data_IF_110119388690
#
_entry.id   IF_110119388690
#
_cell.length_a   1.000
_cell.length_b   1.000
_cell.length_c   1.000
_cell.angle_alpha   90.00
_cell.angle_beta   90.00
_cell.angle_gamma   90.00
#
_symmetry.space_group_name_H-M   'P 1'
#
loop_
_entity.id
_entity.type
_entity.pdbx_description
1 polymer ?
#
# COMPACT_ATOMS: atom_id res chain seq x y z
N UNK A 1 -5.87 -35.26 69.03
CA UNK A 1 -6.36 -35.29 67.92
C UNK A 1 -5.89 -34.13 67.12
N UNK A 2 -4.93 -34.31 65.97
CA UNK A 2 -4.02 -33.37 65.25
C UNK A 2 -5.01 -32.60 64.17
N UNK A 3 -4.07 -31.57 63.32
CA UNK A 3 -4.94 -30.94 62.31
C UNK A 3 -3.70 -29.88 62.31
N UNK A 4 -2.31 -30.64 61.10
CA UNK A 4 -2.08 -29.43 61.01
C UNK A 4 -2.04 -28.88 59.47
N UNK A 5 -2.27 -27.61 59.25
CA UNK A 5 -2.87 -27.05 58.07
C UNK A 5 -1.67 -26.60 57.17
N UNK A 6 -2.02 -27.64 55.74
CA UNK A 6 -0.64 -27.59 54.95
C UNK A 6 -1.23 -26.54 53.84
N UNK A 7 -0.36 -25.81 53.29
CA UNK A 7 -0.24 -24.77 52.39
C UNK A 7 -0.65 -25.58 51.05
N UNK A 8 -1.29 -25.23 49.98
CA UNK A 8 -1.23 -25.68 48.64
C UNK A 8 -0.20 -25.62 48.19
N UNK A 9 0.58 -26.65 47.02
CA UNK A 9 1.63 -26.22 46.94
C UNK A 9 1.05 -26.60 45.55
N UNK A 10 1.12 -25.42 44.54
CA UNK A 10 0.75 -25.46 43.03
C UNK A 10 1.77 -24.48 42.15
N UNK A 11 3.11 -25.39 42.04
CA UNK A 11 3.82 -24.85 41.10
C UNK A 11 3.12 -25.16 39.68
N UNK A 12 2.80 -24.46 38.36
CA UNK A 12 2.67 -25.17 37.24
C UNK A 12 3.96 -23.84 36.52
N UNK A 13 4.86 -25.03 36.49
CA UNK A 13 5.97 -24.98 36.05
C UNK A 13 6.08 -24.21 34.33
N UNK A 14 4.89 -23.39 34.29
CA UNK A 14 5.12 -23.02 32.99
C UNK A 14 6.58 -22.10 32.18
N UNK A 15 6.38 -22.45 31.02
CA UNK A 15 7.80 -21.50 30.39
C UNK A 15 8.17 -19.99 30.58
N UNK A 16 8.82 -20.00 32.01
CA UNK A 16 8.97 -18.59 32.06
C UNK A 16 10.41 -18.61 31.28
N UNK A 17 11.09 -18.02 30.32
CA UNK A 17 12.02 -17.25 30.15
C UNK A 17 11.84 -16.70 30.94
N UNK A 18 13.23 -15.38 31.40
CA UNK A 18 13.48 -14.56 32.29
C UNK A 18 12.77 -13.38 31.81
N UNK A 19 11.77 -13.17 33.07
CA UNK A 19 10.93 -11.84 33.10
C UNK A 19 11.42 -10.61 32.50
N UNK A 20 11.06 -10.28 31.73
CA UNK A 20 11.69 -8.43 30.80
C UNK A 20 11.81 -8.10 31.99
N UNK A 21 13.22 -7.20 32.53
CA UNK A 21 13.63 -5.87 33.20
C UNK A 21 12.43 -4.90 33.03
N UNK A 22 12.52 -3.83 34.22
CA UNK A 22 11.61 -3.33 33.61
C UNK A 22 12.41 -1.68 32.74
N UNK A 23 13.80 -2.49 32.80
CA UNK A 23 14.72 -1.59 31.81
C UNK A 23 14.49 -1.90 30.32
N UNK A 24 14.07 -3.03 30.02
CA UNK A 24 13.85 -3.88 28.60
C UNK A 24 12.42 -3.36 28.41
N UNK A 25 11.33 -3.63 29.42
CA UNK A 25 10.23 -3.10 29.08
C UNK A 25 10.56 -1.33 28.20
N UNK A 26 10.76 -0.10 28.86
CA UNK A 26 10.91 1.31 28.85
C UNK A 26 11.66 0.78 27.12
N UNK A 27 12.97 -0.24 26.54
CA UNK A 27 13.22 0.38 25.60
C UNK A 27 12.31 -0.51 24.67
N UNK A 28 11.55 -1.20 24.77
CA UNK A 28 10.91 -1.94 23.61
C UNK A 28 9.79 -0.98 23.78
N UNK A 29 9.56 -0.19 24.82
CA UNK A 29 8.54 1.48 24.32
C UNK A 29 8.90 2.01 23.82
N UNK A 30 10.30 2.34 23.72
CA UNK A 30 10.65 3.60 22.55
C UNK A 30 10.72 2.93 21.15
N UNK A 31 11.00 1.55 21.34
CA UNK A 31 11.29 1.19 20.06
C UNK A 31 9.67 1.07 18.95
N UNK A 32 8.73 0.52 19.79
CA UNK A 32 7.40 0.64 19.52
C UNK A 32 6.95 2.15 19.18
N UNK A 33 7.37 3.10 19.42
CA UNK A 33 7.12 4.74 19.89
C UNK A 33 7.72 4.78 18.03
N UNK A 34 9.06 4.38 17.95
CA UNK A 34 9.71 4.86 16.79
C UNK A 34 9.09 3.96 15.43
N UNK A 35 8.79 3.03 15.90
CA UNK A 35 8.44 1.95 14.59
C UNK A 35 6.93 2.75 14.26
N UNK A 36 6.19 3.19 15.07
CA UNK A 36 4.66 3.80 14.81
C UNK A 36 5.01 4.86 13.76
N UNK A 37 5.93 6.26 14.63
CA UNK A 37 6.42 7.10 13.45
C UNK A 37 6.89 6.79 12.43
N UNK A 38 7.63 5.43 12.48
CA UNK A 38 7.96 5.50 10.76
C UNK A 38 6.97 5.08 9.83
N UNK A 39 6.09 4.24 10.14
CA UNK A 39 5.08 3.92 9.76
C UNK A 39 4.44 5.06 9.19
N UNK A 40 3.76 5.57 10.27
CA UNK A 40 3.08 7.36 9.73
C UNK A 40 3.88 7.90 8.79
N UNK A 41 5.36 8.58 8.55
CA UNK A 41 5.74 8.80 7.84
C UNK A 41 5.85 8.32 6.33
N UNK A 42 5.85 6.82 6.46
CA UNK A 42 5.88 5.64 5.09
C UNK A 42 4.21 5.62 4.61
N UNK A 43 3.50 5.94 4.95
CA UNK A 43 1.96 5.96 5.01
C UNK A 43 2.29 8.14 3.85
N UNK A 44 2.57 8.56 4.40
CA UNK A 44 2.30 9.63 3.88
C UNK A 44 3.05 9.87 2.80
N UNK A 45 4.28 9.30 2.29
CA UNK A 45 5.05 9.45 1.52
C UNK A 45 4.83 8.15 0.27
N UNK A 46 4.07 7.25 1.05
CA UNK A 46 3.06 6.79 -0.09
C UNK A 46 1.90 7.35 -0.90
N UNK A 47 1.03 8.15 -0.19
CA UNK A 47 0.04 8.86 -0.50
C UNK A 47 0.91 9.83 -1.94
N UNK A 48 1.70 10.65 -1.12
CA UNK A 48 2.37 11.25 -2.23
C UNK A 48 2.51 11.35 -3.20
N UNK A 49 3.53 9.95 -3.15
CA UNK A 49 3.65 8.93 -4.01
C UNK A 49 2.82 8.70 -5.55
N UNK A 50 1.85 7.94 -4.86
CA UNK A 50 0.54 7.77 -5.40
C UNK A 50 -0.36 8.89 -6.05
N UNK A 51 -0.12 9.97 -5.32
CA UNK A 51 -0.85 11.61 -6.19
C UNK A 51 0.63 11.62 -7.35
N UNK A 52 1.35 11.02 -7.10
CA UNK A 52 2.61 12.12 -8.01
C UNK A 52 1.97 11.12 -9.27
N UNK A 53 1.94 9.42 -9.31
CA UNK A 53 1.96 8.74 -10.38
C UNK A 53 0.56 9.02 -10.84
N UNK A 54 -0.22 9.09 -10.42
CA UNK A 54 -2.06 9.63 -10.86
C UNK A 54 -1.28 11.22 -12.30
N UNK A 55 -1.11 11.92 -11.54
CA UNK A 55 -0.90 13.58 -11.96
C UNK A 55 -0.11 12.83 -13.43
N UNK A 56 1.00 12.30 -13.09
CA UNK A 56 1.94 12.21 -14.31
C UNK A 56 1.58 11.31 -15.48
N UNK A 57 0.96 10.15 -15.02
CA UNK A 57 0.07 9.33 -16.27
C UNK A 57 -1.21 10.38 -16.55
N UNK A 58 -1.55 11.02 -16.74
CA UNK A 58 -2.94 11.67 -17.09
C UNK A 58 -1.67 12.88 -18.25
N UNK A 59 -0.52 13.35 -17.46
CA UNK A 59 -0.15 14.23 -18.15
C UNK A 59 0.53 13.64 -19.88
N UNK A 60 1.19 12.54 -19.41
CA UNK A 60 1.84 11.56 -20.68
C UNK A 60 0.73 10.99 -21.33
N UNK A 61 -0.30 10.49 -20.88
CA UNK A 61 -1.24 9.98 -22.03
C UNK A 61 -1.54 11.70 -22.67
N UNK A 62 -2.34 12.12 -22.47
CA UNK A 62 -2.84 13.64 -22.99
C UNK A 62 -1.03 14.32 -23.65
N UNK A 63 -0.33 13.92 -23.38
CA UNK A 63 0.87 14.49 -24.61
C UNK A 63 1.32 13.15 -25.41
N UNK A 64 0.78 12.07 -25.56
CA UNK A 64 1.13 11.41 -26.41
C UNK A 64 0.05 10.36 -26.86
N UNK A 65 -0.44 11.04 -27.70
CA UNK A 65 -2.08 10.90 -28.23
C UNK A 65 -1.94 9.90 -29.69
N UNK A 66 -0.44 9.77 -30.04
CA UNK A 66 -0.28 9.27 -31.60
C UNK A 66 0.08 8.01 -30.61
N UNK A 67 1.33 7.37 -30.09
CA UNK A 67 1.53 6.21 -29.66
C UNK A 67 1.93 6.54 -27.83
N UNK A 68 2.45 5.71 -26.99
CA UNK A 68 2.58 5.19 -25.90
C UNK A 68 2.87 3.86 -24.97
N UNK A 69 3.72 3.93 -24.14
CA UNK A 69 4.30 2.71 -23.81
C UNK A 69 2.82 2.08 -22.98
N UNK A 70 1.72 2.15 -22.99
CA UNK A 70 0.27 1.80 -22.70
C UNK A 70 -0.67 0.84 -23.87
N UNK A 71 -0.25 2.00 -25.05
CA UNK A 71 -0.87 1.22 -26.75
C UNK A 71 -0.15 0.79 -27.29
N UNK A 72 1.28 1.13 -27.24
CA UNK A 72 2.25 0.50 -28.25
C UNK A 72 2.06 1.83 -29.11
N UNK A 73 3.82 1.72 -30.20
CA UNK A 73 4.44 2.99 -31.02
C UNK A 73 3.82 2.74 -32.54
N UNK A 74 3.26 1.66 -32.86
CA UNK A 74 2.44 1.37 -34.17
C UNK A 74 2.12 2.60 -34.96
N UNK A 75 1.36 3.35 -34.67
CA UNK A 75 0.54 4.42 -35.28
C UNK A 75 1.99 5.66 -35.76
N UNK A 76 3.20 5.53 -34.96
CA UNK A 76 3.95 6.37 -35.51
C UNK A 76 4.72 5.63 -37.18
N UNK A 77 4.55 4.01 -37.33
CA UNK A 77 4.89 3.74 -38.13
C UNK A 77 4.03 3.62 -39.68
N UNK A 78 2.73 3.70 -39.32
CA UNK A 78 1.50 2.82 -39.96
C UNK A 78 1.23 4.47 -40.68
N UNK A 79 1.54 5.47 -40.12
CA UNK A 79 0.62 6.55 -40.86
C UNK A 79 -0.48 6.90 -40.29
N UNK A 80 -0.90 8.36 -39.72
CA UNK A 80 -2.11 8.50 -38.67
C UNK A 80 -3.37 8.45 -38.88
N UNK A 81 -3.64 7.56 -40.08
CA UNK A 81 -5.28 7.27 -40.75
C UNK A 81 -6.28 6.56 -40.19
N UNK A 82 -5.64 6.13 -38.71
CA UNK A 82 -6.59 5.49 -37.60
C UNK A 82 -6.77 5.98 -36.31
N UNK A 83 -6.20 7.34 -36.38
CA UNK A 83 -6.07 8.06 -35.23
C UNK A 83 -7.20 8.24 -34.23
N UNK A 84 -8.14 8.31 -35.15
CA UNK A 84 -9.62 9.01 -34.80
C UNK A 84 -10.45 7.65 -34.14
N UNK A 85 -10.44 6.76 -35.13
CA UNK A 85 -11.37 5.56 -34.52
C UNK A 85 -10.90 5.16 -33.51
N UNK A 86 -9.22 4.80 -32.94
CA UNK A 86 -8.94 4.21 -31.74
C UNK A 86 -8.93 4.85 -31.06
N UNK A 87 -9.04 6.71 -30.92
CA UNK A 87 -9.34 7.42 -29.81
C UNK A 87 -10.63 7.00 -29.07
N UNK A 88 -11.94 6.41 -30.10
CA UNK A 88 -12.86 5.90 -29.78
C UNK A 88 -13.18 4.55 -29.09
N UNK A 89 -11.75 3.76 -29.34
CA UNK A 89 -11.93 2.50 -28.14
C UNK A 89 -10.77 2.62 -27.21
N UNK A 90 -10.31 3.50 -27.15
CA UNK A 90 -9.49 3.88 -25.97
C UNK A 90 -10.48 4.51 -24.89
N UNK A 91 -10.60 3.41 -24.06
CA UNK A 91 -12.27 4.11 -23.01
C UNK A 91 -11.76 5.07 -22.22
N UNK A 92 -12.04 5.02 -21.45
CA UNK A 92 -12.01 5.97 -20.21
C UNK A 92 -10.72 6.43 -19.84
N UNK A 93 -10.23 7.69 -19.66
CA UNK A 93 -8.52 7.77 -19.12
C UNK A 93 -8.04 6.79 -18.19
N UNK A 94 -9.16 6.26 -17.25
CA UNK A 94 -9.43 5.61 -15.93
C UNK A 94 -8.52 4.02 -16.47
N UNK A 95 -8.77 3.62 -17.35
CA UNK A 95 -8.77 2.19 -18.21
C UNK A 95 -6.94 2.11 -18.42
N UNK A 96 -6.14 3.44 -19.20
CA UNK A 96 -4.89 3.40 -19.19
C UNK A 96 -4.38 3.81 -18.15
N UNK A 97 -5.18 4.44 -17.12
CA UNK A 97 -3.69 4.18 -15.92
C UNK A 97 -3.49 3.00 -14.49
N UNK A 98 -2.46 2.51 -16.03
CA UNK A 98 -2.23 1.04 -15.00
C UNK A 98 -1.15 0.91 -14.32
N UNK A 99 -0.46 2.46 -14.47
CA UNK A 99 0.41 2.34 -12.83
C UNK A 99 0.04 2.44 -11.76
N UNK A 100 -1.12 3.58 -11.65
CA UNK A 100 -1.87 3.88 -10.54
C UNK A 100 -2.69 2.37 -10.31
N UNK A 101 -3.45 1.61 -11.22
CA UNK A 101 -3.96 0.58 -10.84
C UNK A 101 -3.33 -0.85 -10.36
N UNK A 102 -1.77 -0.32 -10.13
CA UNK A 102 -1.18 -1.50 -9.78
C UNK A 102 -0.85 -1.58 -8.31
N UNK A 103 -1.24 -0.20 -7.49
CA UNK A 103 -1.18 -0.29 -6.22
C UNK A 103 -2.48 -0.80 -5.73
N UNK A 104 -2.40 -1.50 -4.43
CA UNK A 104 -3.72 -2.33 -4.27
C UNK A 104 -4.51 -1.15 -3.45
N UNK A 105 -4.14 0.32 -2.81
CA UNK A 105 -4.56 0.93 -2.55
C UNK A 105 -5.45 1.90 -2.92
N UNK A 106 -4.76 2.16 -4.05
CA UNK A 106 -6.02 3.14 -5.25
C UNK A 106 -6.92 2.30 -5.47
N UNK A 107 -7.86 3.54 -5.44
CA UNK A 107 -9.22 3.18 -5.32
C UNK A 107 -9.26 3.97 -6.59
N UNK A 108 -10.05 3.57 -7.78
CA UNK A 108 -10.61 4.46 -8.77
C UNK A 108 -11.41 4.70 -8.54
N UNK A 109 -12.09 6.24 -8.86
CA UNK A 109 -13.87 6.84 -8.59
C UNK A 109 -14.41 6.16 -9.49
N UNK A 110 -14.39 4.73 -9.82
CA UNK A 110 -15.33 3.80 -10.55
C UNK A 110 -16.78 3.18 -9.68
N UNK A 111 -17.58 4.77 -9.35
CA UNK A 111 -18.74 4.45 -8.42
C UNK A 111 -19.74 3.15 -8.17
N UNK A 112 -18.83 2.92 -6.65
CA UNK A 112 -19.94 2.14 -6.39
C UNK A 112 -21.41 2.71 -5.75
N UNK A 113 -22.61 2.58 -7.37
CA UNK A 113 -23.61 2.70 -7.11
C UNK A 113 -24.18 1.40 -6.88
N UNK A 114 -24.06 0.82 -5.52
CA UNK A 114 -24.62 -0.23 -4.81
C UNK A 114 -24.31 0.15 -3.18
#
# INVERSE_FOLDING_TARGET
>A
MTSESKKPSSAVAGIAGPLPTLQEYKKEQVRLREMIEKQKHLFKKLIQLEDTIIQKEATYIESSPTGNIITGYDNYIKGSSGSAAQRRKLGSIEQHCVFSRSSVSYRPNTGSVD
#
